data_IF_367483743793
#
_entry.id   IF_367483743793
#
_cell.length_a   1.000
_cell.length_b   1.000
_cell.length_c   1.000
_cell.angle_alpha   90.00
_cell.angle_beta   90.00
_cell.angle_gamma   90.00
#
_symmetry.space_group_name_H-M   'P 1'
#
loop_
_entity.id
_entity.type
_entity.pdbx_description
1 polymer ?
#
# COMPACT_ATOMS: atom_id res chain seq x y z
N UNK A 1 21.99 -0.53 -10.52
CA UNK A 1 20.96 -0.18 -9.64
C UNK A 1 20.72 -1.36 -8.20
N UNK A 2 20.98 -0.41 -6.98
CA UNK A 2 21.20 -1.90 -6.29
C UNK A 2 20.06 -2.36 -5.53
N UNK A 3 19.53 -3.06 -5.92
CA UNK A 3 18.05 -3.48 -5.53
C UNK A 3 17.90 -3.75 -4.05
N UNK A 4 17.09 -3.55 -3.57
CA UNK A 4 16.31 -4.17 -1.89
C UNK A 4 16.58 -5.63 -2.29
N UNK A 5 16.75 -6.56 -1.48
CA UNK A 5 16.81 -7.54 -1.38
C UNK A 5 16.39 -8.12 -0.23
N UNK A 6 15.26 -8.77 0.13
CA UNK A 6 14.31 -9.55 1.04
C UNK A 6 14.67 -10.92 1.28
N UNK A 7 15.22 -11.38 2.60
CA UNK A 7 15.48 -12.63 2.93
C UNK A 7 14.91 -13.19 4.07
N UNK A 8 14.39 -14.41 3.74
CA UNK A 8 13.57 -14.92 4.85
C UNK A 8 14.27 -16.15 5.35
N UNK A 9 13.88 -15.66 7.06
CA UNK A 9 14.86 -16.97 8.02
C UNK A 9 14.16 -18.02 8.32
N UNK A 10 14.02 -19.03 8.43
CA UNK A 10 13.37 -20.17 9.16
C UNK A 10 14.11 -20.43 10.24
N UNK A 11 12.93 -20.14 11.16
CA UNK A 11 13.58 -20.56 12.46
C UNK A 11 13.61 -22.47 13.45
N UNK A 12 12.73 -22.98 12.28
CA UNK A 12 13.40 -24.49 12.39
C UNK A 12 14.53 -25.03 11.64
N UNK A 13 14.72 -24.47 10.54
CA UNK A 13 16.00 -25.16 9.65
C UNK A 13 16.82 -24.36 9.54
N UNK A 14 18.16 -24.14 9.98
CA UNK A 14 18.86 -22.73 9.81
C UNK A 14 19.26 -21.95 9.07
N UNK A 15 18.49 -21.87 7.56
CA UNK A 15 18.44 -22.17 6.35
C UNK A 15 18.23 -20.17 5.68
N UNK A 16 18.51 -19.59 5.29
CA UNK A 16 18.11 -18.27 4.63
C UNK A 16 17.76 -18.51 3.11
N UNK A 17 16.50 -17.88 2.80
CA UNK A 17 16.16 -18.08 1.41
C UNK A 17 15.68 -16.54 0.76
N UNK A 18 15.83 -16.25 -0.05
CA UNK A 18 15.67 -15.19 -0.82
C UNK A 18 14.24 -14.91 -1.42
N UNK A 19 13.65 -13.80 -0.94
CA UNK A 19 12.08 -13.34 -1.26
C UNK A 19 12.26 -13.01 -2.89
N UNK A 20 11.87 -13.44 -3.59
CA UNK A 20 12.04 -12.67 -5.41
C UNK A 20 10.91 -11.46 -5.51
N UNK A 21 10.87 -10.84 -4.90
CA UNK A 21 9.94 -9.69 -5.61
C UNK A 21 9.13 -9.72 -7.25
N UNK A 22 7.51 -9.53 -6.81
CA UNK A 22 7.12 -9.16 -7.78
C UNK A 22 6.48 -7.75 -7.76
N UNK A 23 6.40 -7.10 -9.20
CA UNK A 23 6.36 -5.98 -9.34
C UNK A 23 4.59 -5.97 -10.07
N UNK A 24 4.04 -5.47 -9.30
CA UNK A 24 2.20 -5.29 -9.48
C UNK A 24 2.16 -4.55 -11.04
N UNK A 25 1.30 -4.58 -11.61
CA UNK A 25 0.98 -4.68 -13.18
C UNK A 25 0.55 -3.08 -13.21
N UNK A 26 -0.48 -2.55 -12.05
CA UNK A 26 -1.68 -1.48 -12.05
C UNK A 26 -1.73 -1.61 -10.42
N UNK A 27 -2.00 0.08 -9.96
CA UNK A 27 -1.87 0.99 -9.17
C UNK A 27 -3.69 -0.14 -7.81
N UNK A 28 -4.19 -0.47 -8.84
CA UNK A 28 -5.10 -1.14 -7.91
C UNK A 28 -4.67 -2.81 -7.52
N UNK A 29 -3.99 -3.29 -8.23
CA UNK A 29 -3.23 -4.69 -7.51
C UNK A 29 -2.66 -4.59 -5.98
N UNK A 30 -1.97 -3.59 -6.17
CA UNK A 30 -1.35 -2.88 -4.82
C UNK A 30 -2.43 -2.59 -3.68
N UNK A 31 -3.28 -1.58 -3.93
CA UNK A 31 -4.64 -1.11 -3.50
C UNK A 31 -4.93 -2.58 -2.64
N UNK A 32 -5.40 -3.12 -3.80
CA UNK A 32 -5.94 -4.84 -3.33
C UNK A 32 -5.36 -5.63 -2.48
N UNK A 33 -3.78 -5.74 -2.78
CA UNK A 33 -3.08 -6.21 -1.49
C UNK A 33 -2.95 -5.46 -0.13
N UNK A 34 -2.84 -4.32 -0.33
CA UNK A 34 -2.80 -3.45 1.30
C UNK A 34 -3.93 -3.43 2.24
N UNK A 35 -5.02 -3.66 0.99
CA UNK A 35 -6.38 -3.12 1.98
C UNK A 35 -6.80 -4.93 2.63
N UNK A 36 -6.23 -5.61 1.97
CA UNK A 36 -6.67 -7.18 2.62
C UNK A 36 -5.65 -7.31 3.38
N UNK A 37 -4.27 -6.33 3.64
CA UNK A 37 -3.54 -7.28 5.11
C UNK A 37 -3.33 -5.78 5.77
N UNK A 38 -4.24 -4.88 5.86
CA UNK A 38 -4.09 -3.27 6.23
C UNK A 38 -3.79 -3.73 7.36
N UNK A 39 -4.21 -4.30 8.40
CA UNK A 39 -4.29 -4.35 9.85
C UNK A 39 -3.09 -4.99 9.97
N UNK A 40 -2.14 -5.96 9.43
CA UNK A 40 -1.09 -6.93 9.60
C UNK A 40 -0.05 -5.80 8.76
N UNK A 41 0.04 -5.05 8.02
CA UNK A 41 1.33 -4.52 7.27
C UNK A 41 1.06 -3.03 7.94
N UNK A 42 0.30 -2.25 8.42
CA UNK A 42 -0.02 -0.91 9.05
C UNK A 42 -0.39 -0.86 10.56
N UNK A 43 -1.34 -1.94 11.03
CA UNK A 43 -1.89 -1.63 12.15
C UNK A 43 -3.51 -1.01 12.35
N UNK A 44 -3.80 -1.15 10.86
CA UNK A 44 -5.08 -0.37 10.98
C UNK A 44 -5.88 -1.02 10.27
N UNK A 45 -7.36 -0.93 10.82
CA UNK A 45 -8.19 -1.60 10.39
C UNK A 45 -9.02 -0.99 9.06
N UNK A 46 -9.14 -1.44 8.20
CA UNK A 46 -9.75 -1.28 7.04
C UNK A 46 -11.11 -1.12 7.07
N UNK A 47 -11.48 0.03 6.59
CA UNK A 47 -12.95 0.49 6.10
C UNK A 47 -14.04 0.39 4.94
N UNK A 48 -13.17 1.64 4.29
CA UNK A 48 -13.66 1.36 2.70
C UNK A 48 -12.68 1.51 1.78
N UNK A 49 -12.96 1.35 0.58
CA UNK A 49 -12.19 1.69 -0.53
C UNK A 49 -12.60 2.67 -1.56
N UNK A 50 -11.93 3.13 -1.86
CA UNK A 50 -12.67 4.50 -2.68
C UNK A 50 -13.70 5.61 -1.95
N UNK A 51 -13.54 6.09 -1.22
CA UNK A 51 -14.26 6.68 0.05
C UNK A 51 -14.16 8.01 -0.33
N UNK A 52 -15.31 8.36 -1.21
CA UNK A 52 -15.97 9.76 -1.00
C UNK A 52 -16.50 10.73 0.01
N UNK A 53 -15.64 11.93 -0.13
CA UNK A 53 -15.21 12.82 0.79
C UNK A 53 -16.99 13.77 0.39
N UNK A 54 -17.93 13.57 -0.09
CA UNK A 54 -19.39 14.03 -0.15
C UNK A 54 -18.97 15.56 -0.90
N UNK A 55 -20.61 15.87 -1.00
CA UNK A 55 -20.21 16.98 -2.11
C UNK A 55 -19.35 18.28 -1.68
N UNK A 56 -19.27 18.75 -0.22
CA UNK A 56 -18.28 19.86 0.08
C UNK A 56 -17.00 19.71 -0.36
N UNK A 57 -16.68 18.68 -0.06
CA UNK A 57 -14.39 18.38 -0.33
C UNK A 57 -15.02 17.73 -1.95
N UNK A 58 -15.93 16.85 -2.62
CA UNK A 58 -16.13 16.34 -3.72
C UNK A 58 -14.48 15.73 -4.28
N UNK A 59 -13.63 15.10 -4.00
CA UNK A 59 -12.66 14.57 -3.35
C UNK A 59 -13.14 12.75 -3.85
N UNK A 60 -12.05 11.88 -3.21
CA UNK A 60 -12.11 10.86 -3.24
C UNK A 60 -10.50 9.86 -2.51
N UNK A 61 -10.96 9.19 -1.62
CA UNK A 61 -10.02 9.05 -0.85
C UNK A 61 -9.72 7.11 -1.38
N UNK A 62 -8.45 6.91 -1.83
CA UNK A 62 -8.25 5.41 -2.36
C UNK A 62 -8.20 4.45 -1.12
N UNK A 63 -8.12 4.49 0.33
CA UNK A 63 -8.42 3.76 1.27
C UNK A 63 -8.30 3.91 2.62
N UNK A 64 -9.45 3.81 2.84
CA UNK A 64 -9.87 4.47 4.84
C UNK A 64 -9.81 3.33 5.46
N UNK A 65 -8.92 3.83 6.92
CA UNK A 65 -9.14 2.80 7.65
C UNK A 65 -9.02 3.70 9.47
N UNK A 66 -8.99 2.61 10.53
CA UNK A 66 -8.72 3.33 11.74
C UNK A 66 -7.75 2.96 12.83
N UNK A 67 -6.49 3.58 12.83
CA UNK A 67 -5.65 2.91 14.02
C UNK A 67 -6.25 2.43 15.00
N UNK A 68 -5.21 1.87 15.97
CA UNK A 68 -5.45 1.34 17.35
C UNK A 68 -5.98 2.35 18.06
N UNK A 69 -6.19 3.28 17.85
CA UNK A 69 -6.77 4.45 18.97
C UNK A 69 -7.79 5.22 18.42
N UNK A 70 -8.23 4.56 17.63
CA UNK A 70 -9.70 5.11 16.67
C UNK A 70 -9.37 6.40 15.73
N UNK A 71 -8.07 7.25 15.45
CA UNK A 71 -7.77 7.86 14.40
C UNK A 71 -8.28 7.42 13.18
N UNK A 72 -8.58 8.16 12.36
CA UNK A 72 -8.96 7.97 10.84
C UNK A 72 -7.56 8.04 10.20
N UNK A 73 -7.53 7.45 9.24
CA UNK A 73 -5.71 6.80 8.52
C UNK A 73 -6.19 6.77 7.38
N UNK A 74 -5.61 7.82 5.92
CA UNK A 74 -6.06 8.11 4.69
C UNK A 74 -4.51 7.37 4.09
N UNK A 75 -5.03 6.06 3.01
CA UNK A 75 -3.53 5.53 2.20
C UNK A 75 -4.50 5.79 1.04
N UNK A 76 -3.28 6.45 -0.15
CA UNK A 76 -3.20 6.45 -1.45
C UNK A 76 -1.99 6.27 -1.70
N UNK A 77 -2.60 5.90 -2.92
CA UNK A 77 -1.59 4.51 -4.00
C UNK A 77 -0.88 5.96 -4.64
N UNK A 78 0.08 5.53 -5.57
CA UNK A 78 0.34 5.89 -6.76
C UNK A 78 1.36 5.36 -7.57
N UNK A 79 1.29 5.21 -8.83
CA UNK A 79 1.68 4.75 -9.90
C UNK A 79 3.15 5.27 -10.10
N UNK A 80 4.46 4.15 -10.17
CA UNK A 80 5.66 5.23 -10.07
C UNK A 80 5.36 5.42 -11.67
N UNK A 81 4.83 5.03 -13.03
CA UNK A 81 4.89 5.53 -14.12
C UNK A 81 4.36 7.24 -14.06
N UNK A 82 3.95 7.64 -12.89
CA UNK A 82 3.71 9.27 -12.84
C UNK A 82 4.71 10.04 -12.48
N UNK A 83 6.12 9.51 -12.41
CA UNK A 83 7.03 10.45 -11.85
C UNK A 83 7.21 11.54 -13.28
N UNK A 84 7.37 10.62 -14.16
CA UNK A 84 7.87 11.47 -15.78
C UNK A 84 7.12 12.28 -16.17
N UNK A 85 6.09 13.03 -15.69
CA UNK A 85 5.11 14.26 -16.33
C UNK A 85 5.26 15.33 -15.26
N UNK A 86 6.16 15.82 -14.81
CA UNK A 86 6.37 17.29 -14.06
C UNK A 86 7.38 17.47 -14.00
N UNK A 87 8.00 17.92 -15.39
CA UNK A 87 8.95 18.72 -15.99
C UNK A 87 8.36 18.89 -17.53
N UNK A 88 7.71 20.63 -17.29
CA UNK A 88 7.16 21.32 -18.49
C UNK A 88 5.73 21.58 -17.90
N UNK A 89 5.43 22.65 -17.86
CA UNK A 89 4.38 23.73 -17.89
C UNK A 89 4.92 24.84 -17.90
#
# INVERSE_FOLDING_TARGET
MVGLKLFRTDTTNSGVTEVTPRLAEVEAEVQGLVEAHMETLLGVRFLASEYGTGPVHGGRIDSLGLDENGSPVIVEFRNAANELVHGRR
#
